data_IF_435847308028
#
_entry.id   IF_435847308028
#
_cell.length_a   1.000
_cell.length_b   1.000
_cell.length_c   1.000
_cell.angle_alpha   90.00
_cell.angle_beta   90.00
_cell.angle_gamma   90.00
#
_symmetry.space_group_name_H-M   'P 1'
#
loop_
_entity.id
_entity.type
_entity.pdbx_description
1 polymer ?
#
# COMPACT_ATOMS: atom_id res chain seq x y z
N UNK A 1 29.28 10.30 -16.65
CA UNK A 1 28.64 11.52 -16.71
C UNK A 1 28.01 11.79 -15.69
N UNK A 2 28.74 13.31 -14.77
CA UNK A 2 28.44 13.80 -13.55
C UNK A 2 26.83 14.17 -13.09
N UNK A 3 25.96 14.34 -14.44
CA UNK A 3 24.76 14.94 -14.58
C UNK A 3 23.87 14.10 -13.95
N UNK A 4 24.26 12.46 -14.29
CA UNK A 4 22.67 11.35 -13.88
C UNK A 4 23.44 9.87 -14.76
N UNK A 5 22.83 9.43 -14.11
CA UNK A 5 23.23 7.86 -14.97
C UNK A 5 21.83 6.58 -15.20
N UNK A 6 21.16 6.58 -15.91
CA UNK A 6 20.02 5.73 -16.70
C UNK A 6 20.22 4.21 -16.31
N UNK A 7 19.79 3.65 -15.66
CA UNK A 7 19.63 2.10 -15.25
C UNK A 7 18.87 1.39 -15.73
N UNK A 8 18.75 0.34 -17.14
CA UNK A 8 18.15 0.41 -18.08
C UNK A 8 17.17 -0.87 -17.17
N UNK A 9 16.74 -1.09 -15.64
CA UNK A 9 15.84 -2.37 -15.28
C UNK A 9 14.64 -2.69 -16.32
N UNK A 10 14.54 -4.16 -16.72
CA UNK A 10 13.65 -4.84 -17.38
C UNK A 10 12.26 -4.32 -16.92
N UNK A 11 11.37 -4.33 -17.97
CA UNK A 11 9.98 -3.77 -16.94
C UNK A 11 9.46 -4.51 -15.72
N UNK A 12 9.14 -4.39 -14.51
CA UNK A 12 8.42 -5.10 -13.36
C UNK A 12 9.14 -5.61 -12.38
N UNK A 13 10.71 -5.84 -12.77
CA UNK A 13 11.60 -6.13 -12.00
C UNK A 13 12.38 -5.08 -11.11
N UNK A 14 11.93 -4.14 -10.57
CA UNK A 14 12.61 -2.93 -9.86
C UNK A 14 12.64 -3.92 -8.49
N UNK A 15 12.35 -4.46 -8.03
CA UNK A 15 12.33 -5.18 -6.75
C UNK A 15 13.79 -6.05 -6.60
N UNK A 16 14.36 -6.68 -7.62
CA UNK A 16 15.18 -7.57 -8.13
C UNK A 16 16.68 -6.36 -8.22
N UNK A 17 16.51 -5.51 -8.89
CA UNK A 17 17.55 -4.36 -8.31
C UNK A 17 17.58 -3.89 -7.30
N UNK A 18 16.61 -3.78 -6.74
CA UNK A 18 16.59 -3.16 -5.03
C UNK A 18 17.32 -4.46 -3.89
N UNK A 19 16.54 -5.43 -4.24
CA UNK A 19 16.92 -6.43 -3.67
C UNK A 19 18.44 -6.73 -3.81
N UNK A 20 18.66 -6.89 -4.42
CA UNK A 20 20.19 -7.04 -5.20
C UNK A 20 21.20 -5.77 -4.56
N UNK A 21 20.71 -4.49 -4.54
CA UNK A 21 21.48 -3.19 -3.89
C UNK A 21 21.16 -3.75 -1.98
N UNK A 22 20.20 -4.38 -1.72
CA UNK A 22 19.80 -4.47 -0.20
C UNK A 22 21.07 -5.91 0.59
N UNK A 23 21.07 -6.52 -0.45
CA UNK A 23 21.85 -7.49 -0.40
C UNK A 23 23.52 -7.57 -0.13
N UNK A 24 23.80 -6.59 -1.02
CA UNK A 24 25.37 -6.01 -0.88
C UNK A 24 25.31 -5.01 0.12
N UNK A 25 24.59 -4.26 0.82
CA UNK A 25 24.56 -3.24 1.75
C UNK A 25 24.43 -4.00 2.66
N UNK A 26 23.72 -5.91 2.92
CA UNK A 26 23.54 -6.23 4.37
C UNK A 26 25.23 -6.99 4.40
N UNK A 27 25.89 -7.78 3.30
CA UNK A 27 26.92 -8.35 3.26
C UNK A 27 28.11 -7.54 3.14
N UNK A 28 27.94 -6.08 3.37
CA UNK A 28 29.52 -5.55 3.29
C UNK A 28 28.81 -3.89 4.82
N UNK A 29 28.13 -4.38 5.23
CA UNK A 29 27.63 -3.95 6.54
C UNK A 29 27.34 -2.24 6.60
N UNK A 30 26.77 -1.56 5.17
CA UNK A 30 26.91 -0.18 4.67
C UNK A 30 25.25 0.25 5.16
N UNK A 31 24.63 -0.78 6.54
CA UNK A 31 23.18 0.26 6.73
C UNK A 31 23.42 0.77 7.80
N UNK A 32 22.56 1.91 8.31
CA UNK A 32 22.46 2.52 9.18
C UNK A 32 21.96 2.12 10.36
N UNK A 33 23.06 1.08 11.22
CA UNK A 33 23.27 0.76 12.37
C UNK A 33 22.22 1.50 13.73
N UNK A 34 22.64 2.09 13.97
CA UNK A 34 22.47 3.13 15.12
C UNK A 34 20.74 3.43 14.80
N UNK A 35 20.79 4.01 14.24
CA UNK A 35 18.83 3.91 13.16
C UNK A 35 18.42 3.34 13.43
N UNK A 36 18.67 1.63 13.12
CA UNK A 36 17.44 0.56 12.76
C UNK A 36 17.68 -0.02 13.97
N UNK A 37 18.28 0.33 14.95
CA UNK A 37 18.36 -0.23 16.23
C UNK A 37 17.29 0.40 17.61
N UNK A 38 16.64 1.52 16.73
CA UNK A 38 15.49 2.25 17.43
C UNK A 38 14.34 1.56 17.44
N UNK A 39 13.40 1.01 18.40
CA UNK A 39 12.52 0.01 18.30
C UNK A 39 11.09 0.71 18.43
N UNK A 40 11.16 2.14 18.99
CA UNK A 40 9.71 2.84 18.97
C UNK A 40 9.93 4.45 19.38
N UNK A 41 8.73 5.20 19.23
CA UNK A 41 8.70 6.49 19.81
C UNK A 41 9.30 6.98 20.58
N UNK A 42 9.39 6.64 21.77
CA UNK A 42 10.30 6.98 22.75
C UNK A 42 11.98 7.12 22.87
N UNK A 43 12.51 5.63 22.13
CA UNK A 43 13.84 5.51 22.11
C UNK A 43 14.09 6.57 20.70
N UNK A 44 13.20 6.83 19.39
CA UNK A 44 13.27 7.77 18.93
C UNK A 44 13.81 9.09 19.42
N UNK A 45 12.89 9.89 20.02
CA UNK A 45 12.82 11.18 20.66
C UNK A 45 13.98 11.21 21.67
N UNK A 46 14.13 10.23 22.34
CA UNK A 46 15.48 10.16 22.94
C UNK A 46 17.05 10.25 22.36
N UNK A 47 16.82 9.47 21.16
CA UNK A 47 18.20 10.00 20.17
C UNK A 47 17.60 11.21 18.95
N UNK A 48 16.91 11.96 19.02
CA UNK A 48 16.89 13.06 18.35
C UNK A 48 16.67 12.11 17.11
N UNK A 49 15.46 11.49 16.50
CA UNK A 49 15.11 11.21 15.75
C UNK A 49 13.95 11.48 14.59
N UNK A 50 13.61 11.75 13.64
CA UNK A 50 12.27 12.35 13.30
C UNK A 50 11.48 11.00 12.98
N UNK A 51 11.95 9.82 13.32
CA UNK A 51 12.20 8.49 12.36
C UNK A 51 12.30 6.99 12.88
N UNK A 52 12.10 5.74 13.24
CA UNK A 52 12.00 4.67 13.65
C UNK A 52 11.48 3.67 12.97
N UNK A 53 12.06 2.59 13.15
CA UNK A 53 11.55 1.18 12.31
C UNK A 53 11.42 0.00 13.22
N UNK A 54 10.68 -1.10 12.68
CA UNK A 54 10.69 -2.69 13.08
C UNK A 54 11.24 -3.28 12.97
N UNK A 55 13.10 -3.00 12.33
CA UNK A 55 14.07 -3.82 11.99
C UNK A 55 13.81 -4.39 13.01
N UNK A 56 14.47 -4.42 14.46
CA UNK A 56 14.71 -5.03 15.85
C UNK A 56 13.38 -5.54 16.65
N UNK A 57 12.37 -5.55 15.80
CA UNK A 57 10.90 -6.51 16.19
C UNK A 57 10.87 -8.01 16.07
N UNK A 58 10.51 -8.41 17.15
CA UNK A 58 10.23 -9.85 16.55
C UNK A 58 9.12 -10.68 15.93
N UNK A 59 9.53 -11.86 14.64
CA UNK A 59 8.58 -12.26 14.60
C UNK A 59 8.20 -13.48 14.18
N UNK A 60 7.77 -14.16 14.97
CA UNK A 60 6.98 -16.10 15.09
C UNK A 60 7.46 -16.75 13.20
N UNK A 61 8.39 -17.15 13.05
CA UNK A 61 8.93 -17.63 11.96
C UNK A 61 8.99 -18.63 11.80
N UNK A 62 7.92 -19.74 12.62
CA UNK A 62 7.44 -20.54 11.95
C UNK A 62 6.36 -20.79 11.05
N UNK A 63 5.77 -21.95 10.93
CA UNK A 63 4.72 -21.96 9.53
C UNK A 63 3.49 -22.74 10.84
N UNK A 64 3.20 -21.98 11.28
CA UNK A 64 2.06 -21.93 12.78
C UNK A 64 0.36 -21.45 12.11
N UNK A 65 -0.75 -22.36 12.10
CA UNK A 65 -1.80 -22.02 11.74
C UNK A 65 -1.92 -19.93 12.87
N UNK A 66 -2.30 -19.23 12.43
CA UNK A 66 -2.81 -17.72 12.83
C UNK A 66 -1.37 -16.97 13.40
N UNK A 67 -0.17 -17.80 13.91
CA UNK A 67 0.82 -17.14 14.16
C UNK A 67 2.06 -16.93 13.62
N UNK A 68 2.11 -17.25 12.24
CA UNK A 68 3.61 -17.30 11.59
C UNK A 68 3.39 -15.79 10.62
N UNK A 69 4.39 -15.22 10.55
CA UNK A 69 4.95 -13.81 10.18
C UNK A 69 4.25 -12.64 11.41
N UNK A 70 3.33 -13.55 12.23
CA UNK A 70 2.89 -12.28 13.24
C UNK A 70 4.44 -11.80 14.35
N UNK A 71 4.33 -10.27 14.57
CA UNK A 71 4.69 -10.17 15.55
C UNK A 71 4.74 -11.18 16.95
N UNK A 72 5.96 -11.05 17.47
CA UNK A 72 5.82 -11.26 18.67
C UNK A 72 5.11 -10.30 19.72
N UNK A 73 4.46 -10.69 20.51
CA UNK A 73 3.86 -9.69 21.82
C UNK A 73 3.97 -10.21 22.86
N UNK A 74 3.77 -8.83 24.23
CA UNK A 74 3.93 -9.35 25.28
C UNK A 74 2.89 -10.56 25.71
N UNK A 75 1.37 -10.13 24.94
CA UNK A 75 0.54 -11.47 25.09
C UNK A 75 0.72 -12.46 25.28
N UNK A 76 1.86 -12.95 24.18
CA UNK A 76 2.42 -14.48 23.63
C UNK A 76 3.01 -14.69 24.63
N UNK A 77 4.06 -13.70 25.74
CA UNK A 77 5.02 -14.30 26.53
C UNK A 77 4.27 -14.30 27.94
N UNK A 78 3.25 -13.59 28.21
CA UNK A 78 2.27 -13.49 29.58
C UNK A 78 1.06 -13.56 29.37
N UNK A 79 0.35 -14.16 29.97
CA UNK A 79 -0.75 -14.79 29.47
C UNK A 79 -1.94 -13.00 29.34
N UNK A 80 -1.35 -12.10 30.38
CA UNK A 80 -2.37 -11.25 31.13
C UNK A 80 -1.40 -9.97 30.58
N UNK A 81 -0.49 -9.93 29.50
CA UNK A 81 0.43 -9.08 28.40
C UNK A 81 -0.69 -7.93 27.42
N UNK A 82 -0.05 -7.36 27.26
CA UNK A 82 -0.33 -6.22 26.29
C UNK A 82 -0.21 -6.79 24.66
N UNK A 83 -0.65 -6.62 23.68
CA UNK A 83 -0.75 -6.53 22.36
C UNK A 83 0.41 -5.58 21.64
N UNK A 84 1.76 -5.49 22.35
CA UNK A 84 2.76 -4.62 22.37
C UNK A 84 4.10 -5.87 21.35
N UNK A 85 4.84 -5.43 20.58
CA UNK A 85 5.63 -6.01 20.18
C UNK A 85 6.92 -6.29 21.04
N UNK A 86 7.68 -7.32 20.38
CA UNK A 86 8.51 -7.68 21.50
C UNK A 86 9.92 -7.41 21.03
N UNK A 87 11.07 -6.91 21.48
CA UNK A 87 12.28 -6.90 20.97
C UNK A 87 13.56 -7.88 21.56
N UNK A 88 14.62 -8.18 21.46
CA UNK A 88 15.39 -8.37 22.45
C UNK A 88 16.68 -7.59 22.30
N UNK A 89 17.05 -6.37 23.65
CA UNK A 89 17.41 -5.47 24.28
C UNK A 89 19.05 -6.05 24.31
N UNK A 90 20.08 -4.76 23.89
CA UNK A 90 21.22 -4.82 24.52
C UNK A 90 21.88 -6.06 25.13
N UNK A 91 21.37 -6.30 26.23
CA UNK A 91 21.38 -7.25 27.24
C UNK A 91 21.32 -8.43 27.19
N UNK A 92 20.07 -8.75 26.31
CA UNK A 92 20.09 -10.35 25.62
C UNK A 92 18.53 -10.57 26.49
N UNK A 93 18.00 -9.20 26.64
CA UNK A 93 16.52 -10.06 27.70
C UNK A 93 15.68 -9.23 26.27
N UNK A 94 14.15 -10.63 26.56
CA UNK A 94 13.18 -9.90 25.70
C UNK A 94 12.60 -9.10 26.35
N UNK A 95 12.20 -7.47 25.89
CA UNK A 95 10.98 -6.65 26.37
C UNK A 95 10.41 -5.73 25.37
N UNK A 96 9.08 -5.25 25.87
CA UNK A 96 8.30 -4.38 24.99
C UNK A 96 9.26 -3.28 24.56
N UNK A 97 8.91 -3.55 22.94
CA UNK A 97 9.49 -2.12 22.18
C UNK A 97 9.66 -1.00 22.47
N UNK A 98 8.30 -0.61 23.06
CA UNK A 98 7.97 0.91 23.71
C UNK A 98 9.02 1.42 24.25
N UNK A 99 9.74 0.50 25.10
CA UNK A 99 10.56 0.96 26.48
C UNK A 99 11.97 0.86 26.01
N UNK A 100 12.00 -0.09 25.05
CA UNK A 100 13.63 -1.14 24.42
C UNK A 100 14.24 0.72 24.22
N UNK A 101 15.01 1.18 24.66
CA UNK A 101 16.44 2.23 24.04
C UNK A 101 16.98 1.79 23.10
N UNK A 102 17.99 0.75 22.52
CA UNK A 102 17.97 0.18 21.76
C UNK A 102 18.13 -1.46 21.55
N UNK A 103 17.82 -1.84 20.48
CA UNK A 103 17.61 -3.41 20.50
C UNK A 103 18.26 -4.29 19.50
N UNK A 104 18.63 -5.36 19.27
CA UNK A 104 19.80 -6.41 18.43
C UNK A 104 19.27 -6.27 17.19
N UNK A 105 19.73 -5.56 16.34
CA UNK A 105 19.67 -5.87 14.85
C UNK A 105 18.92 -7.23 14.31
N UNK A 106 19.95 -8.32 14.63
CA UNK A 106 20.13 -9.46 13.90
C UNK A 106 19.69 -10.47 15.35
N UNK A 107 18.32 -11.12 15.00
CA UNK A 107 17.97 -12.37 16.28
C UNK A 107 17.69 -13.12 15.06
N UNK A 108 18.32 -14.52 15.92
CA UNK A 108 17.36 -16.26 15.37
C UNK A 108 17.59 -16.46 16.78
N UNK A 109 16.37 -16.67 17.49
CA UNK A 109 16.05 -17.59 18.78
C UNK A 109 14.94 -18.21 18.98
N UNK A 110 15.02 -19.61 20.02
CA UNK A 110 14.02 -19.78 20.15
C UNK A 110 13.17 -19.28 21.87
N UNK A 111 12.05 -19.25 21.43
CA UNK A 111 10.88 -18.44 22.46
C UNK A 111 10.00 -19.53 22.94
N UNK A 112 9.66 -19.33 24.35
CA UNK A 112 8.74 -20.33 24.69
C UNK A 112 7.40 -19.59 25.49
N UNK A 113 6.16 -19.42 24.56
CA UNK A 113 5.27 -18.62 24.38
C UNK A 113 4.23 -19.35 26.05
N UNK A 114 3.50 -18.42 26.42
CA UNK A 114 2.99 -18.76 27.60
C UNK A 114 1.69 -19.71 27.71
N UNK A 115 1.31 -20.75 26.42
CA UNK A 115 0.91 -21.71 26.51
C UNK A 115 1.71 -23.03 26.41
N UNK A 116 3.45 -22.65 26.76
CA UNK A 116 4.52 -23.58 26.46
C UNK A 116 4.67 -24.01 25.38
N UNK A 117 4.16 -23.23 24.35
CA UNK A 117 4.62 -24.08 22.78
C UNK A 117 6.07 -23.07 22.59
N UNK A 118 6.96 -23.94 22.15
CA UNK A 118 8.61 -23.35 21.99
C UNK A 118 8.12 -23.24 20.56
N UNK A 119 8.50 -21.44 19.92
CA UNK A 119 8.60 -21.19 18.55
C UNK A 119 9.79 -20.35 18.43
N UNK A 120 10.44 -20.46 16.35
CA UNK A 120 11.69 -19.55 16.52
C UNK A 120 11.12 -18.11 16.31
N UNK A 121 11.95 -17.34 16.40
CA UNK A 121 11.78 -15.99 16.33
C UNK A 121 12.76 -15.47 15.42
N UNK A 122 12.88 -14.27 15.07
CA UNK A 122 13.53 -13.72 14.26
C UNK A 122 13.53 -12.17 14.15
N UNK A 123 14.52 -11.14 14.54
CA UNK A 123 14.24 -9.57 13.88
C UNK A 123 13.64 -9.55 12.89
N UNK A 124 13.39 -8.11 12.25
CA UNK A 124 12.83 -8.09 10.95
C UNK A 124 14.00 -7.33 10.10
N UNK A 125 15.07 -7.19 10.38
CA UNK A 125 16.09 -7.19 9.77
C UNK A 125 17.04 -8.00 9.21
N UNK A 126 16.75 -9.54 10.28
CA UNK A 126 17.23 -10.84 9.84
C UNK A 126 16.52 -10.83 8.84
N UNK A 127 14.93 -10.89 8.96
CA UNK A 127 14.11 -11.41 7.93
C UNK A 127 14.45 -10.87 6.64
N UNK A 128 14.96 -9.65 6.31
CA UNK A 128 15.21 -8.81 5.44
C UNK A 128 16.72 -9.57 4.70
N UNK A 129 17.28 -9.34 5.77
CA UNK A 129 19.03 -9.69 5.40
C UNK A 129 18.51 -11.83 4.51
N UNK A 130 18.16 -12.40 5.03
CA UNK A 130 17.36 -13.67 4.28
C UNK A 130 16.74 -13.91 3.27
N UNK A 131 15.17 -12.92 2.99
CA UNK A 131 14.99 -12.26 2.11
C UNK A 131 15.97 -12.42 0.56
N UNK A 132 16.97 -10.95 1.05
CA UNK A 132 17.97 -10.44 -0.01
C UNK A 132 18.87 -11.90 0.07
N UNK A 133 19.24 -12.54 1.11
CA UNK A 133 20.46 -13.94 0.45
C UNK A 133 19.66 -14.85 -0.75
N UNK A 134 18.49 -14.86 -0.84
CA UNK A 134 17.76 -15.82 -1.14
C UNK A 134 18.49 -15.97 -2.99
N UNK A 135 18.78 -14.90 -3.30
CA UNK A 135 19.18 -14.65 -4.71
C UNK A 135 20.51 -14.33 -4.33
N UNK A 136 21.79 -14.87 -5.53
CA UNK A 136 23.31 -14.46 -5.78
C UNK A 136 22.39 -12.75 -6.33
N UNK A 137 23.53 -12.36 -5.83
CA UNK A 137 23.72 -10.74 -7.02
C UNK A 137 23.89 -11.08 -8.57
N UNK A 138 24.18 -12.00 -8.77
CA UNK A 138 24.25 -12.42 -10.28
C UNK A 138 22.90 -13.32 -11.05
N UNK A 139 22.13 -14.12 -9.94
CA UNK A 139 20.58 -14.36 -10.29
C UNK A 139 19.74 -12.63 -10.28
N UNK A 140 20.13 -11.97 -9.87
CA UNK A 140 19.35 -10.65 -9.24
C UNK A 140 19.72 -9.73 -10.72
N UNK A 141 20.79 -9.97 -10.83
CA UNK A 141 21.59 -8.82 -12.21
C UNK A 141 20.59 -9.92 -13.47
N UNK A 142 21.00 -11.05 -13.53
CA UNK A 142 19.65 -11.67 -14.83
C UNK A 142 18.60 -11.05 -14.41
N UNK A 143 17.46 -11.25 -13.34
CA UNK A 143 16.59 -10.76 -13.12
C UNK A 143 16.15 -9.43 -13.85
N UNK A 144 16.61 -8.70 -13.33
CA UNK A 144 16.74 -7.15 -13.44
C UNK A 144 17.36 -6.12 -14.89
N UNK A 145 18.15 -6.96 -15.33
CA UNK A 145 19.19 -7.02 -16.76
C UNK A 145 19.82 -5.86 -16.19
N UNK A 146 20.17 -5.49 -15.54
CA UNK A 146 20.90 -4.60 -14.40
C UNK A 146 22.40 -5.44 -14.79
N UNK A 147 24.01 -4.93 -14.80
CA UNK A 147 25.13 -6.07 -14.42
C UNK A 147 25.05 -5.79 -13.27
N UNK A 148 26.14 -7.03 -12.72
CA UNK A 148 26.22 -7.01 -11.08
C UNK A 148 27.20 -6.03 -10.80
N UNK A 149 28.28 -5.46 -11.57
CA UNK A 149 28.81 -4.40 -11.14
C UNK A 149 27.96 -3.13 -11.02
N UNK A 150 26.78 -2.66 -11.84
CA UNK A 150 26.49 -1.48 -11.40
C UNK A 150 25.53 -1.86 -10.36
N UNK A 151 24.62 -3.37 -10.36
CA UNK A 151 24.20 -3.11 -8.77
C UNK A 151 24.61 -2.79 -8.02
N UNK A 152 26.22 -3.21 -7.54
CA UNK A 152 27.49 -3.08 -6.27
C UNK A 152 27.80 -1.83 -6.41
N UNK A 153 27.99 -0.83 -7.76
CA UNK A 153 28.58 0.35 -7.94
C UNK A 153 26.93 1.50 -7.30
N UNK A 154 25.77 1.46 -8.06
CA UNK A 154 25.13 1.92 -7.15
C UNK A 154 24.51 2.01 -5.69
N UNK A 155 24.71 0.53 -4.86
CA UNK A 155 24.61 0.46 -3.84
C UNK A 155 25.39 0.93 -2.93
N UNK A 156 26.90 1.08 -3.41
CA UNK A 156 28.01 1.66 -3.31
C UNK A 156 27.58 3.18 -2.59
N UNK A 157 27.38 4.17 -4.11
CA UNK A 157 27.65 5.21 -4.23
C UNK A 157 26.24 5.82 -3.03
N UNK A 158 25.02 5.17 -3.14
CA UNK A 158 23.56 5.15 -2.41
C UNK A 158 24.31 5.48 -0.70
N UNK A 159 24.69 4.35 -0.52
CA UNK A 159 25.44 4.57 1.13
C UNK A 159 25.99 5.28 1.56
N UNK A 160 27.13 5.90 0.47
CA UNK A 160 28.33 6.59 0.87
C UNK A 160 28.03 8.15 0.82
N UNK A 161 26.64 8.51 0.63
CA UNK A 161 25.75 9.93 0.76
C UNK A 161 25.35 9.74 2.14
N UNK A 162 25.17 8.37 2.56
CA UNK A 162 24.48 8.46 4.02
C UNK A 162 22.94 8.71 3.49
N UNK A 163 22.81 9.40 5.19
CA UNK A 163 20.95 10.05 4.96
C UNK A 163 20.95 11.30 3.91
N UNK A 164 21.96 12.01 3.38
CA UNK A 164 21.54 12.48 1.80
C UNK A 164 21.20 11.69 0.73
N UNK A 165 21.47 10.72 0.30
CA UNK A 165 20.77 10.24 -0.45
C UNK A 165 18.82 10.13 -0.35
N UNK A 166 18.15 9.69 -1.26
CA UNK A 166 17.20 9.16 -1.53
C UNK A 166 16.54 8.37 -2.41
N UNK A 167 15.75 7.81 -2.52
CA UNK A 167 14.94 7.10 -3.70
C UNK A 167 13.68 7.18 -3.76
N UNK A 168 13.11 7.49 -4.38
CA UNK A 168 11.39 7.37 -4.69
C UNK A 168 11.05 6.24 -6.12
N UNK A 169 9.68 6.07 -5.63
CA UNK A 169 9.10 5.47 -6.42
C UNK A 169 7.93 5.94 -7.14
N UNK A 170 7.44 6.08 -8.37
CA UNK A 170 6.32 6.67 -9.29
C UNK A 170 5.28 5.78 -8.35
N UNK A 171 4.01 6.20 -8.24
CA UNK A 171 3.03 5.67 -7.31
C UNK A 171 2.69 4.60 -7.87
N UNK A 172 2.73 3.16 -7.27
CA UNK A 172 2.34 1.62 -7.01
C UNK A 172 2.95 1.36 -8.28
N UNK A 173 3.85 1.33 -9.01
CA UNK A 173 4.82 0.87 -10.08
C UNK A 173 4.00 0.22 -10.73
N UNK A 174 3.29 0.33 -12.11
CA UNK A 174 2.57 0.35 -12.51
C UNK A 174 2.44 -1.34 -13.51
N UNK A 175 2.45 -2.30 -12.46
CA UNK A 175 2.99 -3.78 -12.85
C UNK A 175 1.85 -4.28 -11.66
N UNK A 176 2.22 -5.86 -12.35
CA UNK A 176 0.83 -6.94 -11.06
C UNK A 176 1.90 -7.17 -9.53
N UNK A 177 3.26 -6.85 -9.97
CA UNK A 177 3.56 -6.93 -8.80
C UNK A 177 4.57 -5.41 -7.99
N UNK A 178 3.58 -4.42 -8.14
CA UNK A 178 4.07 -2.93 -8.24
C UNK A 178 4.27 -3.05 -6.81
N UNK A 179 3.37 -3.55 -5.82
CA UNK A 179 3.38 -3.85 -3.87
C UNK A 179 4.92 -3.27 -4.34
N UNK A 180 5.40 -4.77 -4.69
CA UNK A 180 6.82 -5.29 -3.69
C UNK A 180 7.46 -4.59 -4.43
N UNK A 181 7.49 -4.02 -5.78
CA UNK A 181 8.36 -3.23 -5.99
C UNK A 181 8.53 -1.99 -5.79
N UNK A 182 7.68 -1.13 -5.40
CA UNK A 182 7.14 0.08 -4.17
C UNK A 182 7.81 -0.44 -2.71
N UNK A 183 8.11 -1.30 -2.33
CA UNK A 183 7.93 -1.60 -0.77
C UNK A 183 9.19 -2.14 -1.04
N UNK A 184 9.91 -2.71 -1.28
CA UNK A 184 11.37 -2.98 -1.87
C UNK A 184 12.45 -1.68 -1.99
N UNK A 185 12.31 -1.19 -2.43
CA UNK A 185 12.69 0.60 -3.08
C UNK A 185 12.26 1.43 -2.03
N UNK A 186 11.42 1.62 -1.49
CA UNK A 186 11.04 2.28 0.08
C UNK A 186 11.87 1.66 0.84
N UNK A 187 12.59 0.41 1.06
CA UNK A 187 13.31 0.25 2.50
C UNK A 187 14.58 0.56 2.07
N UNK A 188 15.01 0.90 0.93
CA UNK A 188 16.35 1.31 0.62
C UNK A 188 16.49 3.03 1.45
N UNK A 189 15.86 3.51 1.65
CA UNK A 189 15.45 4.49 2.51
C UNK A 189 15.58 4.57 3.89
N UNK A 190 14.88 3.38 4.34
CA UNK A 190 14.92 2.65 5.46
C UNK A 190 16.24 2.39 5.94
N UNK A 191 17.16 1.38 5.17
CA UNK A 191 18.22 1.22 5.63
C UNK A 191 19.49 2.41 5.66
N UNK A 192 19.04 3.19 5.35
CA UNK A 192 20.11 4.68 5.23
C UNK A 192 19.45 5.53 6.53
N UNK A 193 18.15 5.61 6.93
CA UNK A 193 17.41 6.62 7.87
C UNK A 193 17.30 8.00 7.53
N UNK A 194 16.51 7.96 6.20
CA UNK A 194 16.75 9.46 5.80
C UNK A 194 15.18 9.69 5.74
N UNK A 195 14.54 9.06 6.44
CA UNK A 195 12.89 9.30 6.35
C UNK A 195 12.56 10.44 7.01
N UNK A 196 12.52 11.51 6.57
CA UNK A 196 11.61 12.51 7.42
C UNK A 196 12.48 13.53 7.41
N UNK A 197 13.99 13.55 6.90
CA UNK A 197 14.91 14.36 7.13
C UNK A 197 15.03 15.29 5.65
N UNK A 198 15.88 16.03 6.12
CA UNK A 198 16.27 17.64 4.74
C UNK A 198 16.59 16.72 3.95
N UNK A 199 16.49 16.67 2.70
CA UNK A 199 17.36 15.93 1.80
C UNK A 199 16.77 14.91 1.87
N UNK A 200 15.87 14.02 2.39
CA UNK A 200 15.49 12.47 2.81
C UNK A 200 14.59 12.75 2.00
N UNK A 201 13.34 11.25 2.76
CA UNK A 201 12.12 10.94 1.83
C UNK A 201 10.84 11.81 3.16
N UNK A 202 10.20 11.97 2.43
CA UNK A 202 8.70 12.43 3.14
C UNK A 202 7.48 12.10 2.92
N UNK A 203 6.83 12.19 3.72
CA UNK A 203 5.05 11.97 3.40
C UNK A 203 4.41 13.69 3.49
N UNK A 204 4.17 14.27 2.42
CA UNK A 204 3.43 15.41 1.96
C UNK A 204 2.59 16.18 3.39
N UNK A 205 2.68 17.19 3.10
CA UNK A 205 2.26 17.74 4.34
C UNK A 205 0.53 18.05 4.43
N UNK A 206 -0.19 17.33 3.09
CA UNK A 206 -1.43 17.16 3.51
C UNK A 206 -2.46 18.04 3.01
N UNK A 207 -3.86 18.04 3.27
CA UNK A 207 -4.54 19.08 2.52
C UNK A 207 -5.38 19.77 3.69
N UNK A 208 -5.91 20.98 3.41
CA UNK A 208 -6.98 21.25 4.37
C UNK A 208 -8.26 20.45 3.83
N UNK A 209 -9.15 20.35 4.64
CA UNK A 209 -10.53 19.41 4.73
C UNK A 209 -10.98 20.81 4.10
N UNK A 210 -11.70 20.52 3.13
CA UNK A 210 -12.47 21.24 2.24
C UNK A 210 -14.21 21.17 2.74
N UNK A 211 -14.23 19.88 3.02
CA UNK A 211 -15.45 18.97 3.18
C UNK A 211 -15.86 18.79 4.83
N UNK A 212 -16.15 20.11 5.75
CA UNK A 212 -16.69 19.99 7.12
C UNK A 212 -18.08 20.58 6.89
N UNK A 213 -18.64 20.44 8.06
CA UNK A 213 -19.80 21.47 8.62
C UNK A 213 -19.51 22.62 9.05
N UNK A 214 -20.50 23.63 7.93
CA UNK A 214 -20.56 24.93 7.52
C UNK A 214 -21.47 25.73 8.19
N UNK A 215 -20.77 26.79 8.21
CA UNK A 215 -22.20 28.34 9.00
C UNK A 215 -23.65 27.87 7.95
N UNK A 216 -23.34 27.57 7.34
CA UNK A 216 -24.54 27.65 6.11
C UNK A 216 -25.59 25.77 5.52
N UNK A 217 -24.46 25.10 6.03
CA UNK A 217 -24.73 23.53 5.56
C UNK A 217 -23.71 22.67 6.23
N UNK A 218 -24.54 21.75 6.52
CA UNK A 218 -24.27 20.29 7.30
C UNK A 218 -23.92 19.33 6.54
N UNK A 219 -22.61 19.40 6.30
CA UNK A 219 -22.39 18.66 4.90
C UNK A 219 -21.83 17.47 6.20
N UNK A 220 -21.59 16.89 6.99
CA UNK A 220 -20.99 15.82 7.59
C UNK A 220 -22.23 14.93 8.03
N UNK A 221 -23.12 15.38 8.47
CA UNK A 221 -24.85 14.88 9.34
C UNK A 221 -25.66 16.02 9.24
N UNK A 222 -27.49 15.44 8.59
CA UNK A 222 -28.00 16.19 8.18
C UNK A 222 -29.30 14.95 8.64
N UNK A 223 -30.64 16.15 8.83
CA UNK A 223 -31.90 15.17 9.50
C UNK A 223 -32.14 14.30 7.53
N UNK A 224 -32.18 12.87 7.90
CA UNK A 224 -32.85 11.72 6.79
C UNK A 224 -31.59 11.48 5.86
N UNK A 225 -29.93 11.87 6.04
CA UNK A 225 -29.14 11.06 5.68
C UNK A 225 -29.24 9.78 5.72
N UNK A 226 -28.84 9.07 4.43
CA UNK A 226 -28.95 7.81 3.84
C UNK A 226 -27.74 7.15 4.02
N UNK A 227 -27.06 6.24 4.90
CA UNK A 227 -25.88 6.08 4.63
C UNK A 227 -25.64 4.69 4.15
N UNK A 228 -24.61 4.81 2.97
CA UNK A 228 -24.54 3.49 1.95
C UNK A 228 -24.72 2.04 2.91
N UNK A 229 -25.81 1.19 2.86
CA UNK A 229 -25.61 -0.42 3.78
C UNK A 229 -25.16 -1.63 2.42
N UNK A 230 -25.00 -2.83 3.36
CA UNK A 230 -24.93 -3.92 2.66
C UNK A 230 -23.28 -4.12 1.67
N UNK A 231 -22.84 -4.97 1.11
CA UNK A 231 -21.54 -5.21 0.62
C UNK A 231 -21.70 -4.57 -0.67
N UNK A 232 -20.26 -4.07 -0.41
CA UNK A 232 -19.55 -3.36 -1.85
C UNK A 232 -19.36 -4.12 -2.96
N UNK A 233 -19.90 -4.01 -4.03
CA UNK A 233 -20.12 -4.76 -5.45
C UNK A 233 -18.68 -5.19 -6.28
N UNK A 234 -17.46 -4.50 -5.69
CA UNK A 234 -16.39 -4.51 -5.85
C UNK A 234 -15.62 -5.72 -4.56
N UNK A 235 -16.24 -5.97 -3.70
CA UNK A 235 -15.93 -6.90 -2.47
C UNK A 235 -14.81 -5.96 -1.80
N UNK A 236 -14.71 -5.26 -1.38
CA UNK A 236 -13.36 -4.41 -0.98
C UNK A 236 -14.16 -3.78 0.22
N UNK A 237 -12.77 -4.09 1.08
CA UNK A 237 -12.64 -3.62 2.68
C UNK A 237 -13.68 -4.68 3.39
N UNK A 238 -13.88 -5.85 2.70
CA UNK A 238 -14.69 -6.91 3.55
C UNK A 238 -14.17 -8.25 2.88
N UNK A 239 -14.03 -9.00 4.05
CA UNK A 239 -13.91 -10.71 4.48
C UNK A 239 -14.64 -11.33 4.06
N UNK A 240 -14.69 -12.35 2.93
CA UNK A 240 -15.10 -13.13 2.56
C UNK A 240 -16.25 -14.21 3.48
N UNK A 241 -15.91 -14.28 4.49
CA UNK A 241 -16.30 -14.88 5.91
C UNK A 241 -17.59 -13.92 5.91
N UNK A 242 -17.68 -12.87 6.23
CA UNK A 242 -18.78 -11.95 6.38
C UNK A 242 -19.68 -12.15 5.13
N UNK A 243 -19.83 -12.83 3.92
CA UNK A 243 -20.73 -12.74 3.18
C UNK A 243 -21.94 -13.63 3.60
N UNK A 244 -23.02 -13.87 2.73
CA UNK A 244 -23.97 -14.38 2.61
C UNK A 244 -24.06 -15.55 2.01
N UNK A 245 -22.90 -15.75 0.94
CA UNK A 245 -22.31 -16.84 0.30
C UNK A 245 -21.69 -18.01 1.71
N UNK A 246 -20.79 -17.03 2.29
CA UNK A 246 -20.04 -17.85 3.40
C UNK A 246 -20.50 -18.87 4.27
N UNK A 247 -21.61 -17.98 4.53
CA UNK A 247 -22.88 -18.54 5.41
C UNK A 247 -23.69 -19.50 5.20
N UNK A 248 -24.00 -18.90 3.69
CA UNK A 248 -24.95 -20.33 2.73
C UNK A 248 -24.69 -21.62 2.55
N UNK A 249 -22.94 -21.46 1.98
CA UNK A 249 -22.44 -22.46 2.01
C UNK A 249 -22.20 -23.48 3.51
N UNK A 250 -21.66 -22.91 4.45
CA UNK A 250 -21.96 -23.79 5.84
C UNK A 250 -22.96 -23.91 5.82
N UNK A 251 -23.82 -23.77 6.11
CA UNK A 251 -25.48 -23.79 6.46
C UNK A 251 -25.61 -24.64 5.48
N UNK A 252 -25.18 -24.82 4.33
CA UNK A 252 -25.69 -26.09 3.51
C UNK A 252 -25.02 -27.20 3.68
N UNK A 253 -24.22 -27.32 4.77
CA UNK A 253 -23.09 -28.49 4.34
C UNK A 253 -21.73 -28.50 3.68
N UNK A 254 -21.57 -27.78 2.69
CA UNK A 254 -20.43 -27.06 1.42
C UNK A 254 -19.62 -27.07 2.11
N UNK A 255 -18.28 -26.72 1.22
CA UNK A 255 -17.42 -26.22 1.89
C UNK A 255 -17.08 -24.51 1.28
N UNK A 256 -16.86 -23.76 2.09
CA UNK A 256 -17.27 -22.69 2.10
C UNK A 256 -16.00 -21.91 0.78
N UNK A 257 -15.17 -22.53 0.61
CA UNK A 257 -14.04 -22.21 -0.48
C UNK A 257 -13.79 -23.13 -1.54
N UNK A 258 -13.13 -22.85 -2.48
CA UNK A 258 -12.87 -21.22 -2.56
C UNK A 258 -14.59 -20.29 -2.69
N UNK A 259 -13.85 -18.89 -2.67
CA UNK A 259 -15.41 -18.26 -3.20
C UNK A 259 -15.49 -17.96 -4.50
N UNK A 260 -16.52 -17.65 -5.32
CA UNK A 260 -16.62 -17.52 -6.22
C UNK A 260 -15.72 -16.53 -7.40
N UNK A 261 -15.17 -15.59 -6.66
CA UNK A 261 -14.82 -14.62 -7.30
C UNK A 261 -13.35 -14.46 -6.11
N UNK A 262 -12.51 -13.17 -6.55
CA UNK A 262 -11.50 -12.76 -5.75
C UNK A 262 -11.89 -12.00 -4.54
N UNK A 263 -12.06 -12.22 -2.91
CA UNK A 263 -12.35 -10.74 -2.37
C UNK A 263 -11.44 -9.92 -1.85
N UNK A 264 -11.40 -8.82 -1.25
CA UNK A 264 -9.89 -7.72 -1.29
C UNK A 264 -10.52 -7.19 0.30
N UNK A 265 -10.33 -8.03 1.48
CA UNK A 265 -10.22 -7.34 2.54
C UNK A 265 -9.72 -5.80 2.95
N UNK A 266 -8.29 -6.00 2.09
CA UNK A 266 -7.76 -4.84 2.54
C UNK A 266 -8.04 -3.87 2.08
N UNK A 267 -7.90 -3.33 0.50
CA UNK A 267 -8.39 -2.60 -0.38
C UNK A 267 -9.31 -1.83 -0.64
N UNK A 268 -9.37 -0.92 -0.97
CA UNK A 268 -10.82 -0.09 -0.97
C UNK A 268 -10.61 0.21 -2.71
N UNK A 269 -11.63 0.74 -3.57
CA UNK A 269 -12.11 1.58 -4.49
C UNK A 269 -11.55 1.28 -6.17
N UNK A 270 -11.74 -0.21 -6.20
CA UNK A 270 -11.74 -0.91 -7.46
C UNK A 270 -12.43 -0.73 -8.57
N UNK A 271 -11.93 0.11 -8.96
CA UNK A 271 -12.67 0.55 -10.91
C UNK A 271 -12.48 -0.86 -11.52
N UNK A 272 -11.63 -1.56 -11.44
CA UNK A 272 -11.38 -2.94 -12.12
C UNK A 272 -12.77 -3.74 -11.96
N UNK A 273 -12.67 -3.69 -10.45
CA UNK A 273 -13.83 -4.67 -10.33
C UNK A 273 -15.08 -4.52 -9.47
N UNK A 274 -15.35 -3.12 -9.65
CA UNK A 274 -16.51 -2.27 -9.78
C UNK A 274 -17.76 -2.63 -10.93
N UNK A 275 -17.28 -2.51 -12.26
CA UNK A 275 -17.86 -2.59 -13.38
C UNK A 275 -18.11 -4.28 -13.60
N UNK A 276 -17.06 -4.88 -13.99
CA UNK A 276 -17.10 -6.26 -14.04
C UNK A 276 -17.48 -6.92 -13.30
N UNK A 277 -17.51 -6.86 -11.80
CA UNK A 277 -18.55 -7.60 -10.71
C UNK A 277 -20.11 -6.95 -11.37
N UNK A 278 -20.38 -5.51 -11.59
CA UNK A 278 -21.88 -5.44 -12.11
C UNK A 278 -22.37 -6.14 -13.40
N UNK A 279 -21.56 -6.03 -14.08
CA UNK A 279 -21.68 -6.87 -15.50
C UNK A 279 -21.70 -8.23 -15.43
N UNK A 280 -21.11 -9.17 -14.77
CA UNK A 280 -20.94 -10.56 -13.72
C UNK A 280 -22.51 -10.69 -13.03
N UNK A 281 -22.72 -9.84 -12.23
CA UNK A 281 -23.94 -10.28 -11.51
C UNK A 281 -23.65 -10.88 -10.56
N UNK A 282 -21.94 -10.21 -9.58
CA UNK A 282 -22.00 -11.35 -8.41
C UNK A 282 -20.66 -10.27 -7.95
N UNK A 283 -21.02 -9.81 -6.21
CA UNK A 283 -22.15 -11.00 -5.38
C UNK A 283 -23.48 -10.59 -5.70
N UNK A 284 -23.71 -9.32 -6.49
CA UNK A 284 -25.26 -9.25 -7.30
C UNK A 284 -25.03 -8.08 -8.38
N UNK A 285 -26.61 -8.08 -9.41
CA UNK A 285 -26.20 -6.82 -10.53
C UNK A 285 -26.60 -5.63 -9.77
N UNK A 286 -26.31 -5.12 -10.63
CA UNK A 286 -26.74 -3.14 -10.71
C UNK A 286 -28.13 -3.44 -11.60
N UNK A 287 -29.04 -2.03 -11.26
CA UNK A 287 -29.90 -1.75 -11.92
C UNK A 287 -29.63 -0.71 -12.65
N UNK A 288 -29.02 0.11 -12.35
CA UNK A 288 -28.32 1.59 -12.72
C UNK A 288 -26.94 1.86 -12.61
N UNK A 289 -26.04 2.48 -13.52
CA UNK A 289 -24.77 3.02 -13.29
C UNK A 289 -25.08 4.57 -13.56
N UNK A 290 -24.38 5.24 -12.53
CA UNK A 290 -24.26 6.67 -12.98
C UNK A 290 -22.75 6.68 -12.79
N UNK A 291 -22.15 7.68 -13.95
CA UNK A 291 -21.09 7.33 -13.88
C UNK A 291 -20.47 9.35 -14.09
N UNK A 292 -19.46 9.73 -12.95
CA UNK A 292 -19.44 11.07 -13.40
C UNK A 292 -18.06 11.37 -13.23
N UNK A 293 -17.68 11.90 -14.44
CA UNK A 293 -16.10 12.43 -14.94
C UNK A 293 -15.30 11.24 -14.95
N UNK A 294 -15.43 10.02 -15.59
CA UNK A 294 -15.01 9.30 -16.07
C UNK A 294 -15.04 8.17 -16.82
N UNK A 295 -13.99 7.94 -17.53
CA UNK A 295 -13.49 6.85 -18.65
C UNK A 295 -13.07 5.67 -18.27
N UNK A 296 -13.29 4.58 -17.76
CA UNK A 296 -12.97 3.43 -17.39
C UNK A 296 -12.24 2.66 -18.86
N UNK A 297 -13.09 2.92 -20.49
CA UNK A 297 -13.08 1.92 -21.19
C UNK A 297 -11.43 2.51 -21.85
N UNK A 298 -10.98 3.80 -21.66
CA UNK A 298 -9.38 4.42 -21.79
C UNK A 298 -8.55 4.04 -20.59
N UNK A 299 -9.12 4.26 -19.35
CA UNK A 299 -8.19 4.65 -18.26
C UNK A 299 -7.77 3.09 -17.66
N UNK A 300 -8.81 1.98 -17.76
CA UNK A 300 -8.03 0.67 -17.49
C UNK A 300 -7.54 -0.65 -18.23
N UNK A 301 -6.69 -0.41 -18.42
CA UNK A 301 -5.76 -1.63 -19.41
C UNK A 301 -6.88 -3.19 -19.79
N UNK A 302 -6.80 -3.30 -20.54
CA UNK A 302 -7.83 -4.63 -20.66
C UNK A 302 -9.44 -4.52 -21.07
N UNK A 303 -9.77 -3.88 -20.38
CA UNK A 303 -11.41 -3.49 -19.67
C UNK A 303 -12.22 -3.98 -21.12
N UNK A 304 -11.86 -2.90 -21.99
CA UNK A 304 -12.98 -3.09 -22.86
C UNK A 304 -12.80 -4.29 -23.74
N UNK A 305 -11.88 -4.95 -23.91
CA UNK A 305 -12.17 -6.70 -24.42
C UNK A 305 -13.04 -7.33 -23.29
N UNK A 306 -13.32 -6.97 -21.97
CA UNK A 306 -13.78 -8.01 -21.01
C UNK A 306 -14.86 -7.53 -20.73
N UNK A 307 -15.35 -6.04 -20.82
CA UNK A 307 -16.83 -5.65 -20.09
C UNK A 307 -17.76 -4.64 -21.44
N UNK A 308 -17.02 -4.49 -23.01
CA UNK A 308 -17.53 -3.43 -23.50
C UNK A 308 -18.93 -4.09 -23.86
N UNK A 309 -18.75 -5.78 -24.76
CA UNK A 309 -20.16 -6.31 -25.34
C UNK A 309 -21.11 -6.37 -23.78
N UNK A 310 -20.55 -6.78 -22.69
CA UNK A 310 -21.50 -6.85 -21.89
C UNK A 310 -21.90 -5.58 -21.25
N UNK A 311 -21.29 -4.02 -21.29
CA UNK A 311 -21.94 -3.09 -21.09
C UNK A 311 -23.48 -3.02 -21.87
N UNK A 312 -23.13 -2.79 -23.35
CA UNK A 312 -24.04 -3.26 -24.48
C UNK A 312 -25.21 -3.79 -24.18
N UNK A 313 -25.26 -4.95 -23.52
CA UNK A 313 -26.36 -6.06 -23.06
C UNK A 313 -27.21 -5.17 -21.19
N UNK A 314 -28.13 -4.98 -22.03
CA UNK A 314 -29.58 -4.00 -20.73
C UNK A 314 -30.20 -4.93 -19.86
N UNK A 315 -29.63 -6.59 -20.11
CA UNK A 315 -30.00 -7.71 -19.20
C UNK A 315 -29.67 -7.33 -18.60
N UNK A 316 -27.72 -7.17 -18.56
CA UNK A 316 -26.91 -7.39 -17.10
C UNK A 316 -26.75 -5.72 -16.82
N UNK A 317 -26.91 -4.50 -17.43
CA UNK A 317 -26.84 -3.15 -16.70
C UNK A 317 -28.03 -2.78 -17.37
N UNK A 318 -29.20 -2.41 -16.71
CA UNK A 318 -30.58 -1.47 -17.49
C UNK A 318 -30.46 -0.24 -17.53
N UNK A 319 -29.60 0.45 -17.30
CA UNK A 319 -29.85 1.50 -17.64
C UNK A 319 -27.82 2.12 -17.09
N UNK A 320 -27.66 2.85 -17.94
CA UNK A 320 -26.48 3.69 -17.79
C UNK A 320 -26.35 4.81 -18.25
N UNK A 321 -26.26 6.24 -17.45
CA UNK A 321 -26.05 7.67 -17.18
C UNK A 321 -24.88 8.03 -17.35
N UNK A 322 -24.38 9.03 -18.07
CA UNK A 322 -23.00 9.54 -17.75
C UNK A 322 -23.35 11.11 -18.02
N UNK A 323 -22.25 11.98 -16.86
CA UNK A 323 -22.40 13.12 -16.22
C UNK A 323 -20.43 13.30 -16.68
N UNK A 324 -20.51 14.01 -17.68
CA UNK A 324 -19.78 14.51 -18.14
C UNK A 324 -19.51 15.57 -19.03
N UNK A 325 -17.95 16.47 -19.05
CA UNK A 325 -18.07 17.62 -19.99
C UNK A 325 -17.49 16.98 -21.65
N UNK A 326 -17.31 15.85 -21.48
CA UNK A 326 -17.40 15.74 -22.91
C UNK A 326 -17.38 14.07 -23.08
N UNK A 327 -17.81 13.62 -24.59
CA UNK A 327 -18.03 12.97 -25.01
C UNK A 327 -16.81 12.07 -25.28
N UNK A 328 -16.89 10.38 -24.66
CA UNK A 328 -15.55 9.69 -24.55
C UNK A 328 -16.43 8.17 -24.75
N UNK A 329 -14.58 7.40 -25.21
CA UNK A 329 -14.96 5.88 -25.23
C UNK A 329 -15.93 4.79 -24.29
N UNK A 330 -16.55 5.33 -22.64
CA UNK A 330 -17.10 5.05 -21.84
C UNK A 330 -19.00 5.31 -22.17
N UNK A 331 -18.80 6.68 -22.16
CA UNK A 331 -19.94 7.47 -21.95
C UNK A 331 -20.60 7.41 -23.61
N UNK A 332 -19.94 7.27 -24.99
CA UNK A 332 -20.22 7.05 -25.62
C UNK A 332 -21.48 5.68 -25.57
N UNK A 333 -21.68 4.99 -24.62
CA UNK A 333 -22.31 3.57 -24.73
C UNK A 333 -23.32 4.00 -23.84
N UNK A 334 -23.43 4.75 -22.74
CA UNK A 334 -24.81 5.58 -22.22
C UNK A 334 -25.87 5.31 -22.95
N UNK A 335 -27.03 5.23 -21.91
CA UNK A 335 -28.56 5.49 -22.42
C UNK A 335 -28.72 6.77 -22.10
N UNK A 336 -27.87 7.75 -21.07
CA UNK A 336 -28.48 8.80 -21.05
C UNK A 336 -27.31 9.68 -20.75
N UNK A 337 -26.93 11.28 -21.26
CA UNK A 337 -25.59 11.90 -21.21
C UNK A 337 -26.29 13.02 -20.78
N UNK A 338 -25.26 13.63 -19.32
CA UNK A 338 -26.19 14.97 -18.40
C UNK A 338 -24.68 15.93 -18.86
N UNK A 339 -24.75 17.25 -19.71
CA UNK A 339 -23.45 17.85 -19.67
C UNK A 339 -23.27 18.47 -18.29
N UNK A 340 -21.59 18.22 -18.28
CA UNK A 340 -21.18 18.69 -16.90
C UNK A 340 -20.16 19.74 -17.09
N UNK A 341 -20.09 20.54 -16.02
CA UNK A 341 -18.97 21.92 -15.94
C UNK A 341 -17.47 21.30 -16.73
N UNK A 342 -16.78 22.13 -17.39
CA UNK A 342 -15.39 21.97 -17.46
C UNK A 342 -14.74 23.15 -16.18
N UNK A 343 -13.31 22.90 -16.54
CA UNK A 343 -12.86 22.93 -15.30
C UNK A 343 -12.65 24.86 -14.72
N UNK A 344 -13.18 25.30 -16.42
CA UNK A 344 -13.34 26.86 -15.92
C UNK A 344 -14.09 27.41 -15.88
N UNK A 345 -14.94 26.75 -15.33
CA UNK A 345 -16.58 26.92 -15.32
C UNK A 345 -17.25 27.00 -14.11
N UNK A 346 -16.79 25.98 -13.49
CA UNK A 346 -17.05 25.44 -11.88
C UNK A 346 -15.81 25.67 -10.45
N UNK A 347 -16.53 26.17 -9.52
CA UNK A 347 -15.35 25.98 -8.15
C UNK A 347 -14.91 24.64 -8.02
N UNK A 348 -13.75 24.55 -7.61
CA UNK A 348 -13.17 23.15 -7.33
C UNK A 348 -11.55 22.98 -6.39
N UNK A 349 -11.85 22.46 -5.82
CA UNK A 349 -10.63 22.30 -4.48
C UNK A 349 -10.21 20.91 -4.58
N UNK A 350 -8.41 21.20 -4.51
CA UNK A 350 -7.74 20.16 -4.89
C UNK A 350 -6.80 20.02 -4.02
N UNK A 351 -6.31 18.36 -3.28
CA UNK A 351 -4.54 18.65 -2.71
C UNK A 351 -3.88 18.77 -3.65
N UNK A 352 -2.28 19.31 -3.98
CA UNK A 352 -1.29 18.64 -4.21
C UNK A 352 -1.43 17.17 -4.34
N UNK A 353 -0.56 16.49 -5.43
CA UNK A 353 -0.36 15.18 -4.75
C UNK A 353 0.79 14.34 -4.00
N UNK A 354 1.71 15.57 -4.43
CA UNK A 354 2.79 15.17 -3.47
C UNK A 354 4.03 16.36 -3.93
N UNK A 355 5.30 16.29 -3.34
CA UNK A 355 6.13 16.96 -3.24
C UNK A 355 6.22 18.35 -2.46
N UNK A 356 5.00 18.42 -1.83
CA UNK A 356 4.49 19.50 -0.89
C UNK A 356 4.50 19.28 0.44
N UNK A 357 5.71 19.79 1.05
CA UNK A 357 6.11 19.74 2.80
C UNK A 357 5.27 20.50 3.80
N UNK A 358 4.38 21.73 3.05
CA UNK A 358 3.37 22.44 4.02
C UNK A 358 1.97 22.05 3.17
N UNK A 359 1.14 21.86 4.56
CA UNK A 359 -0.58 21.39 4.17
C UNK A 359 -0.69 22.79 3.15
N UNK A 360 -1.65 22.28 2.36
CA UNK A 360 -2.25 23.13 0.86
C UNK A 360 -2.82 22.85 0.64
N UNK A 361 -3.77 23.50 -0.10
CA UNK A 361 -5.08 22.80 -0.87
C UNK A 361 -4.96 23.87 -2.39
N UNK A 362 -5.25 23.37 -3.53
CA UNK A 362 -5.34 24.59 -4.45
C UNK A 362 -6.89 24.45 -5.07
N UNK A 363 -7.20 25.60 -5.26
CA UNK A 363 -8.45 26.12 -5.61
C UNK A 363 -8.61 26.26 -7.21
N UNK A 364 -9.64 25.85 -7.90
CA UNK A 364 -10.13 26.86 -9.28
C UNK A 364 -11.06 27.47 -9.08
N UNK A 365 -11.63 28.28 -9.61
CA UNK A 365 -12.62 29.40 -9.77
C UNK A 365 -13.41 29.17 -11.14
N UNK A 366 -14.42 29.94 -11.58
CA UNK A 366 -14.84 30.36 -12.92
C UNK A 366 -14.48 31.40 -13.47
N UNK A 367 -13.37 31.35 -15.03
CA UNK A 367 -13.14 32.16 -15.30
C UNK A 367 -13.95 32.59 -16.26
N UNK A 368 -15.09 31.68 -16.42
CA UNK A 368 -16.74 31.83 -17.61
C UNK A 368 -17.26 31.16 -17.14
N UNK A 369 -18.97 31.66 -17.83
CA UNK A 369 -20.07 30.84 -17.43
C UNK A 369 -20.13 29.94 -17.69
N UNK A 370 -20.84 28.68 -17.03
CA UNK A 370 -20.58 27.54 -17.63
C UNK A 370 -22.03 27.61 -19.26
N UNK A 371 -21.79 27.06 -20.07
CA UNK A 371 -22.43 26.93 -21.45
C UNK A 371 -23.75 25.81 -21.40
N UNK A 372 -23.59 24.94 -20.48
CA UNK A 372 -24.83 23.78 -20.71
C UNK A 372 -25.91 24.71 -19.82
#
# INVERSE_FOLDING_TARGET
DPRGRWQPVMPGSDSALAMGMIRWIMDNQRYNADYLAIPGVQAMQQAGEQSWTNATHLVIADELPTLAGQHLTLRHLTPDGEETPVVLNTDGELVDASTCRQARLFVTQYVTLADGQRVTVKSGLQRLKEAAEKLSLAQYSEQCGVPEAQIIALAETFTAHGRKAAVISHGGMMAGNGFYNAWSVMMLNALIGNLSLSGGVFVGGGKFNGVSDGPRYNMNSFAGKVKPSGLSIARSKTAYEASEEYRDKIAGGQSPYPAKAPWYPFVAGQLTELLTSALEGYPYPLKAWISNMSNPFYGVPGLRAVAEEKLKDPRRLPLFIAIDAFMNETTALADYIVPDTHNFESWGFTAPWGGVASKATTARWPVVAPAT
#
